data_IF_519087257211
#
_entry.id   IF_519087257211
#
_cell.length_a   1.000
_cell.length_b   1.000
_cell.length_c   1.000
_cell.angle_alpha   90.00
_cell.angle_beta   90.00
_cell.angle_gamma   90.00
#
_symmetry.space_group_name_H-M   'P 1'
#
loop_
_entity.id
_entity.type
_entity.pdbx_description
1 polymer ?
#
# COMPACT_ATOMS: atom_id res chain seq x y z
N UNK A 1 -1.75 4.82 -10.88
CA UNK A 1 -2.50 3.78 -9.93
C UNK A 1 -2.56 2.65 -9.38
N UNK A 2 -2.71 2.51 -7.99
CA UNK A 2 -1.66 1.14 -7.41
C UNK A 2 -3.32 0.29 -7.58
N UNK A 3 -3.46 -1.00 -7.93
CA UNK A 3 -4.58 -1.65 -7.97
C UNK A 3 -4.70 -2.84 -6.82
N UNK A 4 -5.61 -3.44 -6.28
CA UNK A 4 -5.66 -4.60 -5.33
C UNK A 4 -5.59 -5.54 -6.32
N UNK A 5 -5.55 -6.81 -5.73
CA UNK A 5 -5.04 -8.07 -6.50
C UNK A 5 -6.51 -8.59 -6.79
N UNK A 6 -7.83 -7.65 -7.09
CA UNK A 6 -9.03 -8.30 -7.91
C UNK A 6 -9.20 -7.33 -9.14
N UNK A 7 -7.71 -6.30 -10.01
CA UNK A 7 -7.80 -5.41 -10.57
C UNK A 7 -8.31 -4.30 -10.22
N UNK A 8 -9.14 -3.93 -8.86
CA UNK A 8 -10.00 -2.74 -8.62
C UNK A 8 -8.66 -1.74 -8.17
N UNK A 9 -9.53 -0.44 -7.53
CA UNK A 9 -8.59 0.37 -6.81
C UNK A 9 -8.10 0.18 -5.56
N UNK A 10 -6.76 0.37 -4.98
CA UNK A 10 -6.16 -0.25 -3.85
C UNK A 10 -6.64 0.52 -2.77
N UNK A 11 -7.60 0.11 -1.64
CA UNK A 11 -8.18 0.95 -0.38
C UNK A 11 -7.03 1.06 0.64
N UNK A 12 -7.35 2.09 1.89
CA UNK A 12 -6.69 1.94 2.33
C UNK A 12 -6.79 0.95 3.52
N UNK A 13 -5.03 0.14 4.08
CA UNK A 13 -5.38 -0.68 4.85
C UNK A 13 -5.28 0.12 6.62
N UNK A 14 -4.86 0.75 6.71
CA UNK A 14 -5.00 1.38 8.03
C UNK A 14 -4.42 2.84 8.37
N UNK A 15 -5.38 3.79 8.79
CA UNK A 15 -4.97 4.92 9.51
C UNK A 15 -4.84 5.04 11.13
N UNK A 16 -4.71 3.88 11.78
CA UNK A 16 -4.68 4.38 13.19
C UNK A 16 -4.32 3.08 13.96
N UNK A 17 -2.65 2.42 13.75
CA UNK A 17 -2.12 3.24 13.64
C UNK A 17 -1.89 3.28 11.74
N UNK A 18 -1.10 4.29 11.09
CA UNK A 18 -0.83 4.45 9.83
C UNK A 18 -0.02 4.06 9.55
N UNK A 19 -0.34 3.21 8.43
CA UNK A 19 0.68 1.84 7.72
C UNK A 19 1.04 2.27 6.05
N UNK A 20 1.72 1.56 5.79
CA UNK A 20 2.12 1.49 4.21
C UNK A 20 3.97 2.02 4.31
N UNK A 21 4.60 1.62 2.98
CA UNK A 21 5.67 1.64 2.97
C UNK A 21 6.12 3.63 2.85
N UNK A 22 5.04 4.31 2.42
CA UNK A 22 4.99 5.97 2.38
C UNK A 22 4.10 6.41 3.59
N UNK A 23 3.52 5.57 4.82
CA UNK A 23 2.86 6.10 5.78
C UNK A 23 2.26 7.10 4.91
N UNK A 24 1.13 6.59 3.88
CA UNK A 24 0.19 6.98 3.63
C UNK A 24 -1.36 6.15 4.23
N UNK A 25 -1.16 5.35 4.77
CA UNK A 25 -2.10 4.15 4.47
C UNK A 25 -2.74 2.95 4.17
N UNK A 26 -1.65 3.05 2.65
CA UNK A 26 -2.26 2.08 1.75
C UNK A 26 -1.03 1.25 1.97
N UNK A 27 -1.13 -0.37 1.15
CA UNK A 27 -0.17 -0.59 0.84
C UNK A 27 0.27 -0.78 -0.31
N UNK A 28 0.39 0.55 -1.05
CA UNK A 28 1.55 1.15 -2.26
C UNK A 28 2.81 0.96 -2.20
N UNK A 29 3.76 0.62 -3.43
CA UNK A 29 4.95 -0.01 -3.32
C UNK A 29 5.41 0.70 -4.92
N UNK A 30 6.75 1.32 -4.35
CA UNK A 30 7.82 1.63 -5.94
C UNK A 30 9.38 0.97 -5.89
N UNK A 31 9.87 1.31 -6.66
CA UNK A 31 11.65 0.38 -6.85
C UNK A 31 12.51 0.73 -5.55
N UNK A 32 11.79 1.44 -5.01
CA UNK A 32 12.83 1.71 -3.68
C UNK A 32 12.21 0.78 -2.39
N UNK A 33 11.08 0.28 -2.23
CA UNK A 33 10.49 -0.54 -1.52
C UNK A 33 11.17 -1.63 -1.69
N UNK A 34 11.93 -2.39 -1.24
CA UNK A 34 12.84 -3.83 -1.41
C UNK A 34 12.13 -4.89 -0.19
N UNK A 35 11.24 -4.29 0.48
CA UNK A 35 10.08 -4.68 1.22
C UNK A 35 9.04 -5.42 0.93
N UNK A 36 8.43 -4.88 -0.22
CA UNK A 36 7.53 -5.39 -0.75
C UNK A 36 6.00 -5.14 0.29
N UNK A 37 5.83 -3.91 0.69
CA UNK A 37 4.92 -3.70 1.81
C UNK A 37 3.41 -3.70 1.14
N UNK A 38 3.24 -4.92 0.48
CA UNK A 38 2.08 -4.91 -0.54
C UNK A 38 0.60 -5.85 0.40
N UNK A 39 1.30 -6.38 1.40
CA UNK A 39 0.30 -7.64 1.88
C UNK A 39 -0.39 -6.89 2.83
#
# INVERSE_FOLDING_TARGET
MASNVLGGELEPCSKNPVTGFFRNGLCDTCADDRGMHTV
#
